data_IF_152371579658
#
_entry.id   IF_152371579658
#
_cell.length_a   1.000
_cell.length_b   1.000
_cell.length_c   1.000
_cell.angle_alpha   90.00
_cell.angle_beta   90.00
_cell.angle_gamma   90.00
#
_symmetry.space_group_name_H-M   'P 1'
#
loop_
_entity.id
_entity.type
_entity.pdbx_description
1 polymer ?
#
# COMPACT_ATOMS: atom_id res chain seq x y z
N UNK A 1 -6.99 -30.86 -17.69
CA UNK A 1 -5.97 -29.63 -17.68
C UNK A 1 -7.01 -28.70 -17.84
N UNK A 2 -7.34 -27.56 -17.15
CA UNK A 2 -8.10 -26.33 -17.04
C UNK A 2 -8.55 -25.93 -18.39
N UNK A 3 -10.17 -26.05 -18.81
CA UNK A 3 -10.83 -25.38 -19.48
C UNK A 3 -10.62 -23.73 -19.72
N UNK A 4 -10.02 -23.48 -20.43
CA UNK A 4 -10.41 -21.67 -20.40
C UNK A 4 -11.50 -21.51 -20.33
N UNK A 5 -12.02 -20.71 -19.87
CA UNK A 5 -13.23 -19.90 -19.91
C UNK A 5 -13.44 -18.84 -20.34
N UNK A 6 -14.23 -19.24 -21.51
CA UNK A 6 -14.18 -18.20 -22.52
C UNK A 6 -15.70 -16.97 -22.28
N UNK A 7 -16.21 -17.70 -21.56
CA UNK A 7 -17.56 -17.16 -21.38
C UNK A 7 -17.63 -15.77 -20.65
N UNK A 8 -17.57 -14.44 -20.66
CA UNK A 8 -17.75 -13.05 -20.01
C UNK A 8 -18.28 -13.66 -18.61
N UNK A 9 -19.65 -13.94 -18.68
CA UNK A 9 -20.10 -13.75 -17.58
C UNK A 9 -19.70 -14.81 -16.50
N UNK A 10 -18.96 -15.99 -17.05
CA UNK A 10 -18.36 -16.91 -15.97
C UNK A 10 -17.39 -16.49 -15.75
N UNK A 11 -16.20 -15.50 -16.30
CA UNK A 11 -15.08 -14.72 -16.12
C UNK A 11 -15.39 -13.56 -15.14
N UNK A 12 -16.60 -12.83 -15.28
CA UNK A 12 -17.12 -11.85 -14.21
C UNK A 12 -17.13 -12.78 -12.86
N UNK A 13 -18.09 -13.84 -12.96
CA UNK A 13 -18.44 -14.66 -11.44
C UNK A 13 -16.69 -15.02 -11.08
N UNK A 14 -16.25 -15.42 -11.76
CA UNK A 14 -14.43 -15.84 -11.09
C UNK A 14 -13.72 -14.88 -10.80
N UNK A 15 -13.59 -13.77 -11.48
CA UNK A 15 -13.23 -12.89 -10.53
C UNK A 15 -13.62 -12.59 -8.99
N UNK A 16 -14.67 -12.39 -9.10
CA UNK A 16 -15.79 -11.80 -7.73
C UNK A 16 -15.26 -12.92 -7.09
N UNK A 17 -15.08 -14.47 -7.28
CA UNK A 17 -14.76 -15.00 -6.55
C UNK A 17 -13.35 -15.25 -6.07
N UNK A 18 -12.29 -14.79 -6.61
CA UNK A 18 -11.03 -14.38 -7.04
C UNK A 18 -10.89 -13.71 -5.45
N UNK A 19 -12.03 -12.35 -5.80
CA UNK A 19 -11.81 -10.84 -4.84
C UNK A 19 -12.25 -11.33 -3.12
N UNK A 20 -13.35 -11.66 -3.10
CA UNK A 20 -13.78 -12.94 -1.91
C UNK A 20 -12.97 -13.59 -1.33
N UNK A 21 -11.99 -14.29 -1.69
CA UNK A 21 -11.09 -15.24 -1.42
C UNK A 21 -9.92 -14.37 -1.11
N UNK A 22 -9.30 -13.23 -1.92
CA UNK A 22 -8.63 -12.40 -1.64
C UNK A 22 -8.80 -11.88 -0.60
N UNK A 23 -9.64 -11.34 -0.06
CA UNK A 23 -10.29 -10.35 1.19
C UNK A 23 -10.15 -11.42 2.30
N UNK A 24 -10.83 -12.44 2.00
CA UNK A 24 -10.78 -13.28 3.32
C UNK A 24 -9.43 -13.73 3.67
N UNK A 25 -8.49 -14.31 2.62
CA UNK A 25 -6.75 -14.56 2.62
C UNK A 25 -6.26 -13.34 3.41
N UNK A 26 -6.52 -11.56 2.96
CA UNK A 26 -6.19 -10.48 4.07
C UNK A 26 -6.28 -10.44 5.41
N UNK A 27 -7.79 -10.76 5.34
CA UNK A 27 -8.22 -11.34 7.10
C UNK A 27 -7.50 -12.02 7.77
N UNK A 28 -7.07 -13.02 6.70
CA UNK A 28 -6.40 -13.72 7.60
C UNK A 28 -5.04 -13.73 8.10
N UNK A 29 -4.42 -13.36 7.08
CA UNK A 29 -2.70 -12.61 7.51
C UNK A 29 -2.85 -11.39 8.27
N UNK A 30 -3.72 -10.86 8.28
CA UNK A 30 -3.89 -9.44 9.52
C UNK A 30 -4.28 -10.14 10.50
N UNK A 31 -4.81 -11.30 11.17
CA UNK A 31 -5.52 -11.71 12.03
C UNK A 31 -4.10 -12.14 12.75
N UNK A 32 -3.67 -12.86 12.12
CA UNK A 32 -2.15 -13.86 12.11
C UNK A 32 -1.29 -13.01 13.01
N UNK A 33 -0.74 -11.52 11.98
CA UNK A 33 -0.03 -10.63 12.07
C UNK A 33 -0.31 -10.03 13.44
N UNK A 34 -1.33 -9.52 13.76
CA UNK A 34 -2.07 -9.06 14.84
C UNK A 34 -2.07 -9.95 16.05
N UNK A 35 -2.49 -11.09 16.43
CA UNK A 35 -2.02 -12.27 17.18
C UNK A 35 -0.86 -12.05 17.57
N UNK A 36 -0.25 -12.15 17.06
CA UNK A 36 2.05 -12.37 16.89
C UNK A 36 2.18 -11.00 17.55
N UNK A 37 1.85 -9.93 16.86
CA UNK A 37 1.73 -8.45 17.71
C UNK A 37 1.74 -8.69 18.79
N UNK A 38 0.61 -9.03 19.47
CA UNK A 38 -0.10 -9.24 20.76
C UNK A 38 0.80 -10.26 21.31
N UNK A 39 1.05 -11.12 21.41
CA UNK A 39 1.54 -11.95 22.03
C UNK A 39 3.36 -12.08 21.85
N UNK A 40 4.06 -11.82 21.16
CA UNK A 40 4.90 -11.87 20.78
C UNK A 40 6.08 -10.44 20.86
N UNK A 41 4.79 -9.40 20.54
CA UNK A 41 5.04 -8.04 20.28
C UNK A 41 5.63 -7.58 18.94
N UNK A 42 5.81 -6.05 19.00
CA UNK A 42 6.49 -5.84 17.35
C UNK A 42 7.01 -6.55 17.25
N UNK A 43 8.16 -6.48 17.14
CA UNK A 43 9.54 -7.21 17.60
C UNK A 43 9.47 -8.79 16.90
N UNK A 44 7.97 -9.62 17.33
CA UNK A 44 7.99 -10.83 17.10
C UNK A 44 6.96 -10.70 15.75
N UNK A 45 6.46 -9.84 15.33
CA UNK A 45 5.46 -9.84 14.37
C UNK A 45 6.93 -9.57 13.30
N UNK A 46 7.41 -8.56 12.97
CA UNK A 46 8.24 -7.81 12.12
C UNK A 46 9.39 -9.04 11.50
N UNK A 47 9.96 -10.22 12.60
CA UNK A 47 10.97 -11.21 12.45
C UNK A 47 10.40 -11.93 11.55
N UNK A 48 8.52 -12.14 11.77
CA UNK A 48 7.95 -13.28 10.59
C UNK A 48 8.60 -13.12 9.19
N UNK A 49 8.94 -14.06 8.47
CA UNK A 49 8.44 -13.74 6.78
C UNK A 49 7.33 -13.65 6.43
N UNK A 50 6.29 -13.85 6.87
CA UNK A 50 4.48 -13.77 6.87
C UNK A 50 4.69 -11.80 6.33
N UNK A 51 5.31 -11.23 6.98
CA UNK A 51 5.14 -9.65 7.32
C UNK A 51 5.89 -9.24 6.16
N UNK A 52 6.60 -9.87 5.59
CA UNK A 52 7.44 -8.86 4.78
C UNK A 52 6.84 -9.30 4.00
N UNK A 53 5.96 -10.47 3.09
CA UNK A 53 4.92 -11.20 2.44
C UNK A 53 4.00 -10.10 2.43
N UNK A 54 3.44 -10.35 3.12
CA UNK A 54 2.40 -8.95 3.92
C UNK A 54 2.46 -7.49 2.94
N UNK A 55 3.89 -7.03 3.50
CA UNK A 55 4.25 -5.48 3.28
C UNK A 55 4.68 -5.44 1.30
N UNK A 56 5.13 -6.77 0.94
CA UNK A 56 5.23 -6.62 -0.52
C UNK A 56 4.36 -6.74 -1.05
N UNK A 57 3.24 -7.69 -0.63
CA UNK A 57 2.17 -7.64 -1.56
C UNK A 57 0.87 -6.49 -1.33
N UNK A 58 1.39 -5.79 -0.12
CA UNK A 58 0.47 -4.16 0.06
C UNK A 58 0.99 -3.13 -0.88
N UNK A 59 2.66 -3.23 -1.36
CA UNK A 59 3.20 -2.51 -2.26
C UNK A 59 2.42 -2.78 -3.83
N UNK A 60 2.62 -4.12 -4.09
CA UNK A 60 2.00 -4.41 -5.32
C UNK A 60 0.85 -3.94 -5.66
N UNK A 61 -0.04 -4.14 -4.94
CA UNK A 61 -1.41 -3.74 -4.71
C UNK A 61 -1.70 -2.29 -4.31
N UNK A 62 -1.60 -1.26 -3.87
CA UNK A 62 -1.32 -0.38 -4.14
C UNK A 62 -0.68 0.10 -5.48
N UNK A 63 0.09 -0.54 -6.16
CA UNK A 63 1.01 0.24 -7.49
C UNK A 63 -0.42 -0.69 -8.48
N UNK A 64 -1.15 -1.15 -8.57
CA UNK A 64 -2.38 -1.72 -9.47
C UNK A 64 -3.67 -0.90 -9.00
N UNK A 65 -3.81 -0.58 -7.83
CA UNK A 65 -4.59 0.13 -7.37
C UNK A 65 -4.87 1.34 -8.03
N UNK A 66 -3.49 2.04 -7.84
CA UNK A 66 -3.32 3.72 -8.16
C UNK A 66 -3.27 3.46 -9.97
N UNK A 67 -2.30 2.33 -10.57
CA UNK A 67 -2.84 2.57 -12.19
C UNK A 67 -4.02 2.26 -12.78
N UNK A 68 -5.35 2.07 -12.09
CA UNK A 68 -6.51 1.65 -12.07
C UNK A 68 -6.80 3.61 -12.19
N UNK A 69 -6.81 4.02 -11.01
CA UNK A 69 -6.98 5.47 -10.54
C UNK A 69 -6.43 6.54 -11.49
N UNK A 70 -5.42 5.92 -12.15
CA UNK A 70 -4.80 7.39 -13.47
C UNK A 70 -5.72 7.21 -14.49
N UNK A 71 -5.86 6.29 -14.89
CA UNK A 71 -6.53 5.82 -16.13
C UNK A 71 -7.99 5.54 -16.11
N UNK A 72 -8.39 5.56 -14.94
CA UNK A 72 -10.19 6.14 -14.68
C UNK A 72 -9.89 8.06 -14.09
N UNK A 73 -9.10 8.31 -13.68
CA UNK A 73 -9.47 9.93 -13.35
C UNK A 73 -9.29 10.95 -14.85
N UNK A 74 -10.65 11.72 -14.48
CA UNK A 74 -10.34 12.60 -15.63
C UNK A 74 -9.42 13.82 -16.06
N UNK A 75 -8.70 13.53 -17.22
CA UNK A 75 -7.30 14.20 -17.80
C UNK A 75 -7.62 15.77 -17.58
N UNK A 76 -9.06 16.73 -17.37
CA UNK A 76 -8.58 17.61 -17.01
C UNK A 76 -8.56 18.50 -15.44
N UNK A 77 -8.35 17.33 -14.40
CA UNK A 77 -7.68 17.84 -13.27
C UNK A 77 -6.27 18.38 -12.91
N UNK A 78 -6.14 19.74 -13.57
CA UNK A 78 -4.76 20.14 -13.47
C UNK A 78 -4.31 20.42 -12.15
N UNK A 79 -2.63 19.67 -12.02
CA UNK A 79 -2.07 19.51 -10.83
C UNK A 79 -1.36 20.76 -10.44
N UNK A 80 -2.17 20.54 -9.16
CA UNK A 80 -1.42 22.49 -8.59
C UNK A 80 -0.34 22.10 -7.78
N UNK A 81 0.58 22.75 -8.50
CA UNK A 81 2.04 22.97 -7.77
C UNK A 81 2.24 23.40 -6.47
N UNK A 82 2.73 22.53 -5.52
CA UNK A 82 2.91 22.20 -4.19
C UNK A 82 1.74 21.24 -3.44
N UNK A 83 0.92 20.38 -4.17
CA UNK A 83 0.15 19.59 -4.11
C UNK A 83 1.05 18.29 -3.44
N UNK A 84 2.00 17.75 -4.19
CA UNK A 84 3.26 17.04 -3.90
C UNK A 84 4.20 16.90 -2.60
N UNK A 85 4.24 18.39 -2.16
CA UNK A 85 5.11 18.30 -0.62
C UNK A 85 4.22 18.43 0.39
N UNK A 86 2.74 18.48 0.17
CA UNK A 86 1.53 18.72 1.48
C UNK A 86 1.66 17.17 1.59
N UNK A 87 0.85 16.22 0.39
CA UNK A 87 0.69 15.19 0.68
C UNK A 87 1.57 14.26 1.54
N UNK A 88 3.31 14.41 1.32
CA UNK A 88 4.04 14.12 1.70
C UNK A 88 4.42 14.28 3.12
N UNK A 89 3.93 15.60 3.37
CA UNK A 89 4.14 15.96 4.70
C UNK A 89 3.28 15.47 5.50
N UNK A 90 2.08 15.19 4.88
CA UNK A 90 1.06 14.32 5.72
C UNK A 90 1.19 13.45 5.88
N UNK A 91 1.93 12.07 4.92
CA UNK A 91 2.29 10.97 4.80
C UNK A 91 3.25 10.76 5.80
N UNK A 92 4.22 11.93 6.09
CA UNK A 92 5.46 11.48 7.33
C UNK A 92 4.66 11.96 8.55
N UNK A 93 3.37 12.85 8.55
CA UNK A 93 3.12 13.27 10.01
C UNK A 93 2.70 11.65 10.66
N UNK A 94 1.59 11.19 9.38
CA UNK A 94 0.85 9.95 9.88
C UNK A 94 1.98 8.44 10.34
N UNK A 95 3.02 8.53 9.41
CA UNK A 95 3.97 7.28 9.96
C UNK A 95 4.91 7.47 10.89
N UNK A 96 5.48 9.17 11.02
CA UNK A 96 6.19 8.99 12.53
C UNK A 96 4.95 9.05 13.61
N UNK A 97 3.78 9.70 14.05
CA UNK A 97 2.41 9.46 14.58
C UNK A 97 2.43 7.80 14.82
N UNK A 98 2.08 6.96 13.77
CA UNK A 98 2.14 5.65 13.99
C UNK A 98 3.58 5.09 15.23
N UNK A 99 4.61 5.15 14.18
CA UNK A 99 5.90 4.83 14.47
C UNK A 99 6.22 5.31 16.25
N UNK A 100 6.19 6.43 16.49
CA UNK A 100 5.77 6.63 18.31
C UNK A 100 4.77 6.06 19.05
N UNK A 101 3.23 5.80 18.82
CA UNK A 101 2.98 5.02 18.90
C UNK A 101 3.28 3.71 19.34
N UNK A 102 4.06 3.08 18.61
CA UNK A 102 4.84 1.71 18.91
C UNK A 102 6.01 1.87 19.62
N UNK A 103 6.37 2.76 19.73
CA UNK A 103 7.38 2.97 20.70
C UNK A 103 7.22 3.34 22.38
N UNK A 104 5.96 3.73 22.43
CA UNK A 104 5.60 3.40 23.67
C UNK A 104 4.60 2.15 24.39
N UNK A 105 4.77 0.84 23.50
CA UNK A 105 4.30 0.28 24.09
C UNK A 105 5.45 -0.68 24.89
N UNK A 106 5.12 -1.30 25.72
CA UNK A 106 6.19 -1.82 26.53
C UNK A 106 6.65 -3.13 26.15
N UNK A 107 5.94 -3.83 25.29
CA UNK A 107 6.77 -4.74 24.25
C UNK A 107 7.90 -4.42 23.84
N UNK A 108 8.14 -3.61 23.16
CA UNK A 108 8.57 -2.63 21.46
C UNK A 108 9.77 -2.01 22.32
N UNK A 109 10.75 -1.98 21.82
CA UNK A 109 12.15 -1.19 21.37
C UNK A 109 11.39 0.11 20.75
N UNK A 110 13.04 0.99 21.04
CA UNK A 110 12.63 2.49 19.86
C UNK A 110 12.98 2.30 18.59
N UNK A 111 13.73 1.12 18.74
CA UNK A 111 14.33 0.00 17.11
C UNK A 111 12.60 -0.65 16.30
N UNK A 112 12.02 -0.95 17.23
CA UNK A 112 11.24 -1.44 16.26
C UNK A 112 9.99 -0.52 15.81
N UNK A 113 10.06 0.44 16.71
CA UNK A 113 9.01 1.59 15.91
C UNK A 113 9.94 2.20 14.88
N UNK A 114 10.82 2.51 14.57
CA UNK A 114 11.45 3.17 13.76
C UNK A 114 11.61 1.90 12.41
N UNK A 115 11.70 1.06 12.53
CA UNK A 115 11.38 -0.24 11.47
C UNK A 115 10.06 -0.07 11.00
N UNK A 116 9.12 -0.11 11.78
CA UNK A 116 8.01 -0.30 11.05
C UNK A 116 7.72 1.20 10.68
N UNK A 117 7.85 2.55 11.01
CA UNK A 117 7.61 3.53 11.11
C UNK A 117 8.19 3.60 9.42
N UNK A 118 9.46 3.77 9.26
CA UNK A 118 10.60 3.27 7.90
C UNK A 118 9.84 2.64 7.23
N UNK A 119 9.45 1.46 7.17
CA UNK A 119 8.94 0.22 6.40
C UNK A 119 7.46 1.06 5.24
N UNK A 120 6.78 2.01 6.98
CA UNK A 120 5.69 2.07 6.12
C UNK A 120 5.94 3.62 5.06
N UNK A 121 6.42 3.91 5.76
CA UNK A 121 7.14 5.55 4.92
C UNK A 121 7.33 5.39 3.75
N UNK A 122 8.31 4.46 3.74
CA UNK A 122 9.08 3.97 2.32
C UNK A 122 8.06 3.37 1.34
N UNK A 123 7.08 2.23 2.23
CA UNK A 123 6.29 1.74 1.45
C UNK A 123 5.04 2.27 0.92
N UNK A 124 5.01 3.87 1.60
CA UNK A 124 3.94 4.50 0.74
C UNK A 124 4.54 5.75 -0.51
N UNK A 125 5.94 6.26 0.14
CA UNK A 125 6.51 7.40 -0.36
C UNK A 125 6.96 7.19 -1.99
N UNK A 126 7.22 5.31 -2.03
CA UNK A 126 7.76 5.06 -3.64
C UNK A 126 6.66 5.30 -4.53
N UNK A 127 5.90 4.85 -4.36
CA UNK A 127 4.19 4.71 -5.41
C UNK A 127 3.86 6.16 -5.55
N UNK A 128 3.98 6.87 -4.65
CA UNK A 128 3.42 8.48 -4.76
C UNK A 128 4.50 8.87 -5.16
N UNK A 129 5.61 8.47 -5.21
CA UNK A 129 6.41 9.71 -5.85
C UNK A 129 6.60 8.93 -7.45
N UNK A 130 6.74 7.96 -7.55
CA UNK A 130 6.87 7.33 -8.98
C UNK A 130 5.62 8.19 -10.11
N UNK A 131 4.53 8.23 -9.19
CA UNK A 131 3.32 8.77 -9.79
C UNK A 131 3.46 10.13 -10.26
N UNK A 132 4.00 11.15 -9.28
CA UNK A 132 4.20 12.81 -8.97
C UNK A 132 5.34 12.76 -10.07
N UNK A 133 6.25 11.76 -10.65
CA UNK A 133 7.12 11.73 -11.79
C UNK A 133 6.42 11.96 -13.42
N UNK A 134 5.33 11.15 -13.12
CA UNK A 134 4.38 10.16 -14.45
C UNK A 134 3.79 11.99 -14.48
N UNK A 135 2.89 12.51 -13.38
CA UNK A 135 1.78 12.90 -13.52
C UNK A 135 2.93 14.52 -13.89
N UNK A 136 4.07 14.94 -13.50
CA UNK A 136 4.33 16.13 -14.39
C UNK A 136 5.29 15.73 -15.69
N UNK A 137 5.59 14.41 -16.07
CA UNK A 137 5.96 14.28 -17.63
C UNK A 137 4.93 14.12 -18.69
N UNK A 138 3.36 14.31 -17.93
CA UNK A 138 2.33 14.18 -18.56
C UNK A 138 1.83 15.72 -18.84
N UNK A 139 1.67 16.63 -17.79
CA UNK A 139 1.76 18.03 -17.87
C UNK A 139 2.44 18.57 -18.24
N UNK A 140 3.88 18.39 -18.71
CA UNK A 140 4.65 19.05 -19.70
C UNK A 140 4.60 18.82 -21.32
N UNK A 141 4.27 17.47 -21.27
CA UNK A 141 3.77 17.02 -22.46
C UNK A 141 2.67 17.78 -23.30
N UNK A 142 1.78 18.45 -21.99
CA UNK A 142 0.44 19.06 -22.19
C UNK A 142 0.33 20.66 -22.76
N UNK A 143 1.81 21.11 -21.95
CA UNK A 143 1.99 22.39 -22.17
C UNK A 143 2.54 22.80 -23.40
N UNK A 144 3.12 21.85 -23.80
CA UNK A 144 4.34 22.48 -25.26
C UNK A 144 3.32 22.21 -26.43
N UNK A 145 2.05 21.39 -26.29
CA UNK A 145 1.16 21.85 -27.88
C UNK A 145 0.34 23.18 -27.77
#
# INVERSE_FOLDING_TARGET
MMKKITDERLMIKNLKNIRIAFFIQSLGVIGILLYTAIKHGISGMTSQPLWIVFMLTAIVLGYLQMSISIEHENPDKKIKKGSYFKTVMIILLITIGLGFLITLSPESGPKDGFVVGGVIFLCTLAPYSYIYYLRKKHSEDTDEE
#
